data_IF_414342411658
#
_entry.id   IF_414342411658
#
_cell.length_a   1.000
_cell.length_b   1.000
_cell.length_c   1.000
_cell.angle_alpha   90.00
_cell.angle_beta   90.00
_cell.angle_gamma   90.00
#
_symmetry.space_group_name_H-M   'P 1'
#
loop_
_entity.id
_entity.type
_entity.pdbx_description
1 polymer ?
#
# COMPACT_ATOMS: atom_id res chain seq x y z
N UNK A 1 4.66 -20.71 -10.49
CA UNK A 1 4.70 -20.10 -9.50
C UNK A 1 3.42 -19.58 -8.73
N UNK A 2 2.51 -19.83 -8.04
CA UNK A 2 1.69 -19.05 -7.79
C UNK A 2 1.73 -18.19 -6.81
N UNK A 3 2.09 -16.85 -6.34
CA UNK A 3 1.76 -16.02 -5.91
C UNK A 3 0.81 -15.83 -4.56
N UNK A 4 0.99 -16.30 -3.25
CA UNK A 4 0.30 -15.91 -2.49
C UNK A 4 0.35 -14.75 -1.98
N UNK A 5 -0.36 -13.90 -2.20
CA UNK A 5 -0.15 -12.46 -2.35
C UNK A 5 -1.12 -12.41 -0.70
N UNK A 6 -0.97 -13.02 0.67
CA UNK A 6 -0.99 -13.05 1.36
C UNK A 6 -0.79 -11.83 2.02
N UNK A 7 -2.23 -10.93 2.72
CA UNK A 7 -2.01 -9.72 3.56
C UNK A 7 -2.49 -10.33 4.60
N UNK A 8 -1.70 -9.38 5.79
CA UNK A 8 -2.29 -10.10 7.21
C UNK A 8 -2.77 -8.83 7.98
N UNK A 9 -3.84 -8.12 8.09
CA UNK A 9 -4.36 -6.88 8.51
C UNK A 9 -3.82 -6.73 10.11
N UNK A 10 -3.58 -5.24 10.43
CA UNK A 10 -3.06 -5.32 11.71
C UNK A 10 -3.66 -4.13 12.24
N UNK A 11 -4.08 -3.54 11.47
CA UNK A 11 -4.94 -2.26 11.40
C UNK A 11 -6.24 -2.13 10.32
N UNK A 12 -7.49 -1.63 10.71
CA UNK A 12 -7.89 -0.86 9.64
C UNK A 12 -8.82 0.70 10.98
N UNK A 13 -8.92 1.37 10.94
CA UNK A 13 -9.28 2.33 11.72
C UNK A 13 -9.97 3.70 11.00
N UNK A 14 -11.22 4.05 10.85
CA UNK A 14 -11.76 5.02 9.55
C UNK A 14 -11.01 6.46 9.91
N UNK A 15 -11.52 6.90 9.08
CA UNK A 15 -10.61 8.68 9.26
C UNK A 15 -11.95 9.36 10.40
N UNK A 16 -12.04 9.31 11.19
CA UNK A 16 -12.78 10.16 12.41
C UNK A 16 -12.45 11.59 12.23
N UNK A 17 -12.44 12.35 13.30
CA UNK A 17 -11.40 13.60 13.14
C UNK A 17 -10.31 14.05 12.81
N UNK A 18 -9.79 13.10 12.42
CA UNK A 18 -8.45 12.85 12.17
C UNK A 18 -8.03 11.71 10.86
N UNK A 19 -6.79 11.92 10.24
CA UNK A 19 -6.41 10.57 9.31
C UNK A 19 -6.80 9.18 9.44
N UNK A 20 -7.26 8.50 8.43
CA UNK A 20 -7.77 7.39 8.19
C UNK A 20 -6.80 6.24 8.15
N UNK A 21 -6.34 5.30 8.91
CA UNK A 21 -5.12 4.49 8.50
C UNK A 21 -5.60 3.20 8.17
N UNK A 22 -5.11 2.12 7.04
CA UNK A 22 -4.66 0.54 6.94
C UNK A 22 -3.49 0.20 7.34
N UNK A 23 -3.40 -0.71 8.06
CA UNK A 23 -1.91 -1.40 7.93
C UNK A 23 -1.75 -2.66 8.08
N UNK A 24 -1.19 -3.25 7.49
CA UNK A 24 -0.88 -4.90 7.17
C UNK A 24 0.48 -5.27 6.64
N UNK A 25 0.83 -6.49 7.20
CA UNK A 25 2.03 -7.03 7.11
C UNK A 25 1.92 -7.37 5.40
N UNK A 26 3.06 -7.97 4.32
CA UNK A 26 2.36 -8.44 3.33
C UNK A 26 3.56 -9.54 3.28
N UNK A 27 3.29 -10.58 3.12
CA UNK A 27 4.24 -11.77 3.19
C UNK A 27 5.53 -11.98 2.05
N UNK A 28 6.25 -12.42 2.60
CA UNK A 28 7.32 -12.81 1.38
C UNK A 28 7.81 -13.83 0.65
N UNK A 29 8.22 -14.01 -0.35
CA UNK A 29 8.52 -15.22 -0.60
C UNK A 29 9.48 -16.37 0.35
N UNK A 30 8.82 -17.48 -0.24
CA UNK A 30 9.69 -18.79 0.85
C UNK A 30 10.57 -17.89 1.86
N UNK A 31 9.17 -17.93 2.77
CA UNK A 31 9.57 -17.52 4.45
C UNK A 31 10.71 -16.07 4.59
N UNK A 32 10.66 -15.96 3.85
CA UNK A 32 11.49 -14.04 4.05
C UNK A 32 10.49 -13.16 5.05
N UNK A 33 10.73 -12.29 5.85
CA UNK A 33 10.31 -11.42 6.70
C UNK A 33 9.07 -10.59 5.79
N UNK A 34 8.15 -10.66 6.57
CA UNK A 34 6.74 -9.49 5.51
C UNK A 34 7.77 -8.38 5.65
N UNK A 35 6.78 -7.76 3.80
CA UNK A 35 7.30 -6.01 4.52
C UNK A 35 6.12 -5.51 4.83
N UNK A 36 5.94 -4.45 5.85
CA UNK A 36 4.68 -3.94 6.65
C UNK A 36 4.67 -2.73 5.56
N UNK A 37 3.49 -2.61 5.30
CA UNK A 37 2.34 -1.45 4.67
C UNK A 37 1.64 -0.90 5.46
N UNK A 38 1.64 0.64 5.41
CA UNK A 38 0.85 1.62 6.41
C UNK A 38 0.23 2.01 4.97
N UNK A 39 -1.46 2.80 5.13
CA UNK A 39 -1.54 3.55 3.89
C UNK A 39 -2.58 4.78 5.21
N UNK A 40 -2.11 6.26 4.92
CA UNK A 40 -2.72 7.22 5.51
C UNK A 40 -3.70 7.67 4.64
N UNK A 41 -5.26 7.61 5.14
CA UNK A 41 -6.15 8.77 4.39
C UNK A 41 -6.33 9.85 4.63
N UNK A 42 -6.22 11.09 3.77
CA UNK A 42 -6.27 12.43 4.56
C UNK A 42 -7.48 13.12 3.70
N UNK A 43 -8.77 13.54 4.43
CA UNK A 43 -8.93 14.48 3.86
C UNK A 43 -8.73 15.69 3.08
N UNK A 44 -8.67 15.71 1.74
CA UNK A 44 -8.24 17.28 1.52
C UNK A 44 -9.11 17.82 0.09
N UNK A 45 -9.93 19.20 0.97
CA UNK A 45 -11.02 19.46 -0.11
C UNK A 45 -11.90 18.62 -0.12
N UNK A 46 -12.20 18.59 -1.54
CA UNK A 46 -13.70 17.31 -1.60
C UNK A 46 -12.93 15.81 -1.79
N UNK A 47 -11.86 16.23 -2.24
CA UNK A 47 -10.86 14.94 -2.35
C UNK A 47 -10.45 14.27 -1.22
N UNK A 48 -9.95 13.20 -1.16
CA UNK A 48 -8.60 12.34 -0.21
C UNK A 48 -7.00 12.20 -0.81
N UNK A 49 -6.41 12.69 -0.05
CA UNK A 49 -4.94 12.54 0.21
C UNK A 49 -4.66 11.27 1.03
N UNK A 50 -3.82 10.16 -0.20
CA UNK A 50 -3.85 8.52 -0.21
C UNK A 50 -2.00 9.22 0.14
N UNK A 51 -1.31 8.49 1.30
CA UNK A 51 -0.18 7.98 1.35
C UNK A 51 0.25 6.98 1.85
N UNK A 52 0.69 5.77 0.90
CA UNK A 52 1.47 4.79 1.39
C UNK A 52 2.87 4.32 1.44
N UNK A 53 3.08 3.90 2.62
CA UNK A 53 4.77 3.87 2.95
C UNK A 53 4.64 2.61 3.12
N UNK A 54 5.65 1.74 2.51
CA UNK A 54 6.34 0.11 2.24
C UNK A 54 7.70 0.37 2.77
N UNK A 55 7.76 -0.71 4.23
CA UNK A 55 8.94 -0.99 4.61
C UNK A 55 9.28 -2.06 4.68
N UNK A 56 10.52 -2.55 3.48
CA UNK A 56 11.11 -3.56 3.25
C UNK A 56 12.34 -4.08 3.96
N UNK A 57 12.44 -5.26 4.63
CA UNK A 57 13.60 -5.96 5.61
C UNK A 57 14.97 -5.77 5.09
N UNK A 58 15.09 -5.18 3.91
CA UNK A 58 16.28 -5.06 3.16
C UNK A 58 16.28 -4.71 1.76
N UNK A 59 17.55 -3.36 1.90
CA UNK A 59 17.46 -3.12 0.56
C UNK A 59 17.75 -3.65 -0.62
N UNK A 60 17.92 -4.88 -0.88
CA UNK A 60 17.88 -5.60 -1.63
C UNK A 60 16.42 -5.67 -2.73
N UNK A 61 15.44 -6.24 -1.59
CA UNK A 61 14.52 -5.93 -1.76
C UNK A 61 13.78 -4.75 -2.19
N UNK A 62 14.20 -3.57 -1.91
CA UNK A 62 13.79 -2.00 -2.24
C UNK A 62 14.15 -2.36 -3.86
N UNK A 63 15.59 -2.19 -3.89
CA UNK A 63 15.92 -2.45 -5.48
C UNK A 63 15.05 -3.23 -6.00
N UNK A 64 14.37 -4.42 -5.87
CA UNK A 64 13.91 -5.65 -6.79
C UNK A 64 12.24 -4.73 -6.59
N UNK A 65 11.59 -3.99 -5.93
CA UNK A 65 10.64 -3.57 -6.25
C UNK A 65 10.42 -2.25 -6.77
N UNK A 66 11.63 -1.51 -6.90
CA UNK A 66 12.26 -0.31 -7.61
C UNK A 66 12.08 -0.73 -9.84
N UNK A 67 12.87 -2.29 -9.75
CA UNK A 67 12.98 -2.40 -10.60
C UNK A 67 11.54 -3.07 -11.61
N UNK A 68 10.58 -3.68 -10.48
CA UNK A 68 9.30 -3.93 -11.25
C UNK A 68 8.60 -2.61 -11.17
N UNK A 69 9.25 -1.20 -11.17
CA UNK A 69 7.98 -0.17 -11.34
C UNK A 69 7.03 -0.10 -10.25
N UNK A 70 6.96 -0.81 -8.95
CA UNK A 70 6.07 -0.35 -8.17
C UNK A 70 5.24 0.70 -7.64
N UNK A 71 6.20 1.70 -7.88
CA UNK A 71 5.27 2.92 -7.29
C UNK A 71 4.48 3.41 -8.71
N UNK A 72 5.04 3.10 -9.92
CA UNK A 72 3.93 3.95 -10.76
C UNK A 72 3.03 2.94 -10.93
N UNK A 73 3.15 1.70 -11.07
CA UNK A 73 2.22 0.62 -10.97
C UNK A 73 0.41 0.77 -9.62
N UNK A 74 1.67 1.22 -8.19
CA UNK A 74 0.60 2.03 -7.54
C UNK A 74 -0.43 2.72 -7.91
N UNK A 75 0.49 4.32 -8.45
CA UNK A 75 -0.22 5.21 -8.91
C UNK A 75 -1.17 5.02 -10.01
N UNK A 76 -0.80 3.41 -11.49
CA UNK A 76 -2.10 3.07 -12.07
C UNK A 76 -2.91 2.61 -11.27
N UNK A 77 -2.94 1.64 -10.13
CA UNK A 77 -4.11 0.94 -9.47
C UNK A 77 -5.02 2.45 -8.75
N UNK A 78 -4.45 3.82 -8.17
CA UNK A 78 -4.79 4.57 -7.59
C UNK A 78 -5.94 5.76 -9.10
N UNK A 79 -5.36 5.54 -9.92
CA UNK A 79 -6.03 6.45 -11.23
C UNK A 79 -7.36 5.38 -11.40
N UNK A 80 -7.40 3.94 -11.45
CA UNK A 80 -8.32 3.03 -11.86
C UNK A 80 -9.30 3.33 -10.49
N UNK A 81 -8.94 3.32 -9.76
CA UNK A 81 -9.99 3.58 -8.50
C UNK A 81 -10.50 5.09 -8.76
N UNK A 82 -9.89 5.88 -8.84
CA UNK A 82 -10.23 7.54 -9.33
C UNK A 82 -11.80 6.81 -10.62
N UNK A 83 -11.41 6.72 -11.33
CA UNK A 83 -11.87 6.50 -12.69
C UNK A 83 -13.38 5.52 -12.32
N UNK A 84 -12.79 4.97 -11.29
CA UNK A 84 -14.53 3.98 -10.86
C UNK A 84 -15.30 4.80 -10.18
N UNK A 85 -14.76 5.50 -9.52
CA UNK A 85 -15.74 6.60 -8.63
C UNK A 85 -16.14 7.70 -9.27
N UNK A 86 -15.80 8.05 -10.58
CA UNK A 86 -16.32 9.05 -11.51
C UNK A 86 -15.80 10.34 -11.26
N UNK A 87 -14.68 10.11 -11.13
CA UNK A 87 -13.14 11.50 -11.60
C UNK A 87 -12.84 11.59 -13.00
#
# INVERSE_FOLDING_TARGET
MQFANRHRWTELSPPGDGAGRIAFLMDGLDGSPPKAVTVTLTSEGLGTRLRQVMVFPTAAEVAVARSHDAEAKGLQTLGKLAASLGE
#
